data_IF_071132741747
#
_entry.id   IF_071132741747
#
_cell.length_a   1.000
_cell.length_b   1.000
_cell.length_c   1.000
_cell.angle_alpha   90.00
_cell.angle_beta   90.00
_cell.angle_gamma   90.00
#
_symmetry.space_group_name_H-M   'P 1'
#
loop_
_entity.id
_entity.type
_entity.pdbx_description
1 polymer ?
#
# COMPACT_ATOMS: atom_id res chain seq x y z
N UNK A 1 -19.28 10.30 14.31
CA UNK A 1 -18.90 9.10 13.29
C UNK A 1 -18.03 8.74 14.91
N UNK A 2 -19.05 7.22 15.51
CA UNK A 2 -18.24 6.89 16.69
C UNK A 2 -17.19 5.82 15.87
N UNK A 3 -15.55 6.30 16.59
CA UNK A 3 -14.40 5.74 16.13
C UNK A 3 -14.50 4.35 17.01
N UNK A 4 -15.06 3.31 15.92
CA UNK A 4 -15.26 1.58 16.03
C UNK A 4 -13.58 1.47 17.01
N UNK A 5 -13.87 0.82 18.22
CA UNK A 5 -12.84 -0.10 18.87
C UNK A 5 -11.85 -0.73 18.10
N UNK A 6 -10.58 0.28 17.36
CA UNK A 6 -9.82 -0.40 16.37
C UNK A 6 -8.82 -1.25 17.39
N UNK A 7 -8.42 -2.79 17.06
CA UNK A 7 -8.03 -3.42 18.01
C UNK A 7 -6.19 -3.26 18.09
N UNK A 8 -5.58 -2.98 18.93
CA UNK A 8 -4.05 -3.12 18.52
C UNK A 8 -3.29 -3.96 17.36
N UNK A 9 -3.73 -4.74 16.76
CA UNK A 9 -3.42 -5.73 15.85
C UNK A 9 -3.59 -4.69 14.67
N UNK A 10 -5.01 -4.41 14.62
CA UNK A 10 -5.12 -3.38 13.73
C UNK A 10 -4.47 -1.67 13.41
N UNK A 11 -4.42 -1.35 14.74
CA UNK A 11 -3.73 -0.18 14.53
C UNK A 11 -2.19 -0.14 14.44
N UNK A 12 -1.64 -1.26 14.88
CA UNK A 12 -0.04 -1.66 14.72
C UNK A 12 -0.23 -1.59 13.03
N UNK A 13 -1.16 -2.20 12.12
CA UNK A 13 -1.01 -2.52 10.75
C UNK A 13 -1.32 -0.82 9.78
N UNK A 14 -2.22 0.05 10.15
CA UNK A 14 -2.26 1.41 10.27
C UNK A 14 -1.05 2.38 10.31
N UNK A 15 -0.13 1.80 11.32
CA UNK A 15 0.81 2.91 11.89
C UNK A 15 2.23 2.39 10.42
N UNK A 16 2.21 0.98 10.08
CA UNK A 16 3.50 0.32 9.19
C UNK A 16 2.83 1.03 7.93
N UNK A 17 2.15 1.08 7.50
CA UNK A 17 0.97 1.57 6.47
C UNK A 17 1.34 3.00 6.31
N UNK A 18 1.39 3.72 7.09
CA UNK A 18 1.61 5.50 7.34
C UNK A 18 2.96 5.71 7.56
N UNK A 19 4.27 4.59 7.77
CA UNK A 19 5.60 4.64 7.91
C UNK A 19 5.47 4.69 6.37
N UNK A 20 5.35 3.68 5.48
CA UNK A 20 5.19 3.28 4.13
C UNK A 20 5.49 4.05 3.56
N UNK A 21 4.28 4.61 3.53
CA UNK A 21 3.42 5.94 2.84
C UNK A 21 4.20 7.40 2.97
N UNK A 22 4.83 7.48 4.31
CA UNK A 22 5.65 8.37 4.43
C UNK A 22 6.96 8.56 3.88
N UNK A 23 7.60 7.40 3.62
CA UNK A 23 8.87 6.97 2.96
C UNK A 23 9.06 7.18 1.82
N UNK A 24 7.94 7.45 1.01
CA UNK A 24 7.34 6.91 -0.43
C UNK A 24 6.91 8.07 -0.99
N UNK A 25 6.45 8.94 -0.87
CA UNK A 25 5.50 10.03 -0.80
C UNK A 25 6.58 10.80 -1.66
N UNK A 26 7.66 11.21 -1.72
CA UNK A 26 8.38 11.45 -2.72
C UNK A 26 9.37 11.03 -3.79
N UNK A 27 9.02 10.17 -4.12
CA UNK A 27 9.30 8.61 -4.79
C UNK A 27 8.28 8.90 -5.83
N UNK A 28 8.69 8.72 -7.44
CA UNK A 28 7.41 9.05 -8.42
C UNK A 28 7.47 7.40 -8.70
N UNK A 29 6.23 7.21 -8.59
CA UNK A 29 5.76 5.99 -9.22
C UNK A 29 6.18 4.61 -9.21
N UNK A 30 6.31 3.73 -8.52
CA UNK A 30 5.14 2.34 -8.14
C UNK A 30 4.46 2.61 -6.94
N UNK A 31 5.43 3.57 -5.75
CA UNK A 31 4.52 4.01 -4.65
C UNK A 31 3.77 4.55 -4.34
N UNK A 32 3.53 5.68 -5.71
CA UNK A 32 2.02 6.55 -4.91
C UNK A 32 0.94 5.30 -5.15
N UNK A 33 1.05 4.14 -5.88
CA UNK A 33 -0.01 3.18 -6.13
C UNK A 33 -0.14 2.31 -4.93
N UNK A 34 1.16 1.52 -4.59
CA UNK A 34 1.26 0.61 -3.65
C UNK A 34 0.77 1.94 -2.06
N UNK A 35 0.71 3.23 -2.01
CA UNK A 35 0.17 3.78 -0.93
C UNK A 35 -1.16 3.78 -1.21
N UNK A 36 -1.99 4.19 -2.44
CA UNK A 36 -3.22 4.07 -2.94
C UNK A 36 -3.97 2.94 -2.35
N UNK A 37 -2.88 1.98 -3.02
CA UNK A 37 -3.76 0.47 -2.55
C UNK A 37 -3.98 0.15 -0.72
N UNK A 38 -2.56 0.77 -0.27
CA UNK A 38 -2.90 0.33 1.25
C UNK A 38 -4.28 0.78 1.77
N UNK A 39 -4.52 2.33 1.46
CA UNK A 39 -5.08 3.14 1.88
C UNK A 39 -6.78 2.56 1.70
N UNK A 40 -6.93 1.86 1.02
CA UNK A 40 -7.98 1.61 0.11
C UNK A 40 -8.46 -0.24 0.65
N UNK A 41 -7.25 -0.34 1.21
CA UNK A 41 -7.42 -1.68 1.91
C UNK A 41 -7.75 -1.35 3.25
N UNK A 42 -7.44 -0.45 3.76
CA UNK A 42 -7.74 0.48 5.19
C UNK A 42 -9.16 1.12 5.25
N UNK A 43 -8.82 1.55 4.30
CA UNK A 43 -10.68 2.18 4.41
C UNK A 43 -11.78 1.36 4.28
N UNK A 44 -11.20 -0.24 3.15
CA UNK A 44 -12.65 -1.21 3.08
C UNK A 44 -12.72 -1.96 4.80
N UNK A 45 -11.42 -2.45 4.86
CA UNK A 45 -10.77 -3.01 6.23
C UNK A 45 -11.73 -2.98 7.80
N UNK A 46 -11.03 -1.51 7.42
CA UNK A 46 -11.17 -0.75 9.18
C UNK A 46 -12.08 0.01 9.29
N UNK A 47 -13.37 0.54 7.96
CA UNK A 47 -14.11 1.61 7.93
C UNK A 47 -14.15 3.16 8.15
N UNK A 48 -12.83 3.09 7.63
CA UNK A 48 -12.68 4.70 7.44
C UNK A 48 -13.25 4.91 5.95
N UNK A 49 -13.63 6.35 5.90
CA UNK A 49 -13.76 6.96 4.62
C UNK A 49 -12.71 7.48 4.26
N UNK A 50 -11.88 7.94 4.79
CA UNK A 50 -10.69 8.81 4.03
C UNK A 50 -9.59 8.87 4.71
N UNK A 51 -8.20 8.88 4.15
CA UNK A 51 -7.19 8.78 4.46
C UNK A 51 -7.15 9.96 5.88
N UNK A 52 -7.60 10.92 5.95
CA UNK A 52 -7.34 11.96 6.75
C UNK A 52 -8.01 11.24 8.52
N UNK A 53 -8.42 10.15 8.30
CA UNK A 53 -9.32 9.72 9.93
C UNK A 53 -8.35 8.58 9.95
N UNK A 54 -8.05 7.68 9.42
CA UNK A 54 -6.77 6.98 10.15
C UNK A 54 -5.16 7.75 10.56
N UNK A 55 -5.02 8.48 9.97
CA UNK A 55 -3.80 9.87 10.14
C UNK A 55 -4.56 10.22 11.59
N UNK A 56 -5.39 11.15 11.55
CA UNK A 56 -6.13 11.21 12.83
C UNK A 56 -6.19 10.48 14.13
N UNK A 57 -6.70 9.09 13.94
CA UNK A 57 -6.42 8.14 14.60
C UNK A 57 -5.28 8.06 15.27
N UNK A 58 -4.30 7.53 14.21
CA UNK A 58 -2.79 7.55 14.82
C UNK A 58 -1.94 8.74 15.52
N UNK A 59 -2.31 9.85 15.45
CA UNK A 59 -2.12 11.10 16.06
C UNK A 59 -2.30 10.97 17.31
N UNK A 60 -3.44 10.78 17.59
CA UNK A 60 -4.59 10.32 19.03
C UNK A 60 -3.54 9.59 19.88
N UNK A 61 -3.06 8.40 19.09
CA UNK A 61 -2.63 7.22 19.88
C UNK A 61 -1.00 7.56 20.61
N UNK A 62 -0.52 9.30 20.11
CA UNK A 62 0.82 9.61 20.85
C UNK A 62 2.07 8.51 20.51
N UNK A 63 1.49 7.36 19.57
CA UNK A 63 3.26 6.97 18.83
C UNK A 63 3.93 6.96 17.97
N UNK A 64 3.25 8.22 17.07
CA UNK A 64 3.41 7.99 15.73
C UNK A 64 4.20 10.12 15.39
N UNK A 65 5.54 9.56 15.41
CA UNK A 65 6.60 10.84 14.89
C UNK A 65 6.41 10.94 13.49
N UNK A 66 5.56 11.14 12.43
CA UNK A 66 5.03 11.17 11.42
C UNK A 66 4.96 12.45 10.42
N UNK A 67 5.19 13.29 11.59
CA UNK A 67 4.68 15.09 10.76
C UNK A 67 5.95 15.89 11.85
N UNK A 68 7.07 15.96 11.43
CA UNK A 68 8.22 16.62 11.63
C UNK A 68 8.90 17.36 10.18
N UNK A 69 8.54 18.40 10.12
CA UNK A 69 9.19 19.82 9.75
C UNK A 69 10.45 19.80 10.10
N UNK A 70 11.78 19.25 9.72
CA UNK A 70 12.81 20.03 11.05
C UNK A 70 13.44 21.28 10.47
N UNK A 71 14.06 21.99 10.83
CA UNK A 71 14.23 23.83 10.25
C UNK A 71 15.51 24.18 10.55
N UNK A 72 16.22 23.25 12.02
CA UNK A 72 17.67 23.70 12.50
C UNK A 72 17.96 23.14 13.67
N UNK A 73 19.09 22.49 13.86
CA UNK A 73 19.99 21.67 14.98
C UNK A 73 19.93 20.17 14.39
N UNK A 74 19.95 19.61 15.20
CA UNK A 74 20.26 17.86 14.99
C UNK A 74 19.03 17.09 15.40
N UNK A 75 19.17 15.91 14.49
CA UNK A 75 17.77 15.13 14.46
C UNK A 75 17.71 15.04 16.33
N UNK A 76 18.82 14.21 16.73
CA UNK A 76 19.07 13.77 18.12
C UNK A 76 18.56 14.70 18.88
N UNK A 77 18.54 16.09 18.67
CA UNK A 77 18.03 16.83 20.08
C UNK A 77 16.43 17.00 19.72
N UNK A 78 16.16 17.20 18.34
CA UNK A 78 14.77 17.65 18.32
C UNK A 78 13.87 16.24 18.82
N UNK A 79 14.56 15.15 18.36
CA UNK A 79 13.99 13.92 19.30
C UNK A 79 13.91 13.87 20.54
N UNK A 80 14.97 14.12 21.06
CA UNK A 80 15.38 14.40 22.99
C UNK A 80 14.21 15.48 22.72
N UNK A 81 13.76 16.81 22.59
CA UNK A 81 12.93 17.69 23.21
C UNK A 81 12.17 16.78 22.67
N UNK A 82 11.06 16.37 21.92
CA UNK A 82 9.90 15.52 21.34
C UNK A 82 9.71 14.40 22.89
N UNK A 83 10.86 13.88 23.22
CA UNK A 83 10.21 12.86 24.40
C UNK A 83 10.01 13.57 26.07
N UNK A 84 10.91 14.65 25.90
CA UNK A 84 10.73 15.46 27.30
C UNK A 84 9.11 15.77 26.86
N UNK A 85 8.39 16.45 25.96
CA UNK A 85 7.40 16.84 25.87
C UNK A 85 6.25 15.58 26.35
N UNK A 86 6.46 14.80 25.49
CA UNK A 86 5.52 13.62 25.65
C UNK A 86 5.95 12.72 26.83
N UNK A 87 6.83 12.91 27.51
CA UNK A 87 7.05 11.94 28.56
C UNK A 87 7.61 11.03 28.51
N UNK A 88 8.45 10.96 27.56
CA UNK A 88 9.25 9.52 26.83
C UNK A 88 10.41 9.15 27.25
N UNK A 89 10.82 7.95 27.58
CA UNK A 89 12.44 7.62 27.29
C UNK A 89 13.33 7.71 26.10
N UNK A 90 14.41 8.09 26.11
CA UNK A 90 15.05 7.79 25.18
C UNK A 90 16.66 7.50 25.47
N UNK A 91 17.09 7.00 24.30
CA UNK A 91 18.60 6.40 24.79
C UNK A 91 19.63 5.98 23.40
N UNK A 92 21.00 6.18 23.45
CA UNK A 92 21.54 5.99 22.31
C UNK A 92 21.88 3.68 22.55
N UNK A 93 21.75 3.05 20.96
CA UNK A 93 22.44 1.55 21.31
C UNK A 93 23.82 1.62 21.69
N UNK A 94 24.62 0.26 21.75
CA UNK A 94 25.57 0.32 21.56
C UNK A 94 26.29 0.65 20.45
N UNK A 95 25.82 0.75 19.44
CA UNK A 95 26.29 1.02 18.20
C UNK A 95 26.12 2.31 17.70
N UNK A 96 25.28 3.45 18.90
CA UNK A 96 25.59 4.93 18.67
C UNK A 96 24.22 5.25 18.13
N UNK A 97 22.85 4.56 17.81
CA UNK A 97 21.79 4.80 16.84
C UNK A 97 21.13 5.27 18.34
N UNK A 98 20.00 6.16 17.69
CA UNK A 98 19.18 6.71 18.93
C UNK A 98 17.62 6.20 19.08
N UNK A 99 17.46 5.42 20.09
CA UNK A 99 16.39 5.30 20.50
C UNK A 99 15.58 5.89 21.43
N UNK A 100 13.58 5.33 20.96
CA UNK A 100 13.00 6.17 22.32
C UNK A 100 11.83 4.93 22.83
N UNK A 101 11.47 4.99 23.78
CA UNK A 101 10.40 3.70 24.68
C UNK A 101 8.96 4.26 23.88
N UNK A 102 8.61 3.02 23.47
CA UNK A 102 7.15 2.95 22.57
C UNK A 102 6.98 1.65 23.01
N UNK A 103 5.74 1.65 23.43
CA UNK A 103 4.73 0.08 23.33
C UNK A 103 5.50 -0.69 24.45
N UNK A 104 6.40 -0.64 25.06
CA UNK A 104 7.17 -1.21 25.91
C UNK A 104 8.55 -1.59 25.47
N UNK A 105 9.04 -1.12 24.67
CA UNK A 105 10.55 -1.52 23.94
C UNK A 105 10.96 -0.32 23.23
N UNK A 106 12.31 -0.72 23.12
CA UNK A 106 13.04 0.67 22.53
C UNK A 106 12.80 0.30 20.91
N UNK A 107 12.60 1.20 20.57
CA UNK A 107 12.61 1.53 18.63
C UNK A 107 13.39 2.70 18.12
N UNK A 108 14.27 2.46 17.59
CA UNK A 108 15.34 2.87 16.62
C UNK A 108 14.65 4.04 15.93
N UNK A 109 15.27 4.98 16.00
CA UNK A 109 14.80 6.40 15.43
C UNK A 109 15.43 6.36 13.94
N UNK A 110 14.55 6.47 12.68
CA UNK A 110 15.16 6.61 11.91
C UNK A 110 14.47 7.86 10.87
N UNK A 111 15.30 8.65 9.72
CA UNK A 111 15.06 9.56 9.40
C UNK A 111 15.92 9.47 7.62
N UNK A 112 15.09 10.19 7.04
CA UNK A 112 15.22 10.76 5.80
C UNK A 112 15.13 12.33 5.80
N UNK A 113 16.51 12.36 4.80
CA UNK A 113 16.67 13.94 4.05
C UNK A 113 16.08 14.04 2.70
N UNK A 114 15.17 14.76 2.81
CA UNK A 114 14.98 14.97 1.42
C UNK A 114 15.47 16.45 0.89
N UNK A 115 15.73 16.55 -0.54
CA UNK A 115 16.14 17.75 -1.41
C UNK A 115 15.64 18.99 -0.87
N UNK A 116 14.75 19.66 -0.48
CA UNK A 116 13.99 20.56 0.11
C UNK A 116 14.56 20.70 1.91
N UNK A 117 15.54 20.00 2.58
CA UNK A 117 15.46 20.29 3.64
C UNK A 117 14.49 19.89 4.59
N UNK A 118 13.51 19.42 4.26
CA UNK A 118 12.19 18.24 5.25
C UNK A 118 12.81 17.30 5.63
N UNK A 119 13.52 16.87 6.48
CA UNK A 119 13.95 15.77 7.09
C UNK A 119 13.05 14.97 7.70
N UNK A 120 12.56 14.03 7.38
CA UNK A 120 11.29 12.66 8.11
C UNK A 120 12.31 12.51 9.39
N UNK A 121 11.17 12.08 10.17
CA UNK A 121 11.65 10.89 11.18
C UNK A 121 10.46 10.59 11.10
N UNK A 122 11.35 8.84 11.92
CA UNK A 122 10.42 7.77 11.86
C UNK A 122 10.92 6.92 13.23
N UNK A 123 9.79 6.52 14.22
CA UNK A 123 9.43 5.10 14.92
C UNK A 123 9.21 4.05 13.81
N UNK A 124 9.92 3.24 13.86
CA UNK A 124 10.02 2.04 13.12
C UNK A 124 8.72 1.28 13.86
N UNK A 125 7.93 1.09 12.78
CA UNK A 125 6.63 -0.27 13.96
C UNK A 125 7.07 -1.34 13.86
N UNK A 126 6.71 -1.89 15.07
CA UNK A 126 6.71 -3.74 15.09
C UNK A 126 6.22 -3.88 14.33
N UNK A 127 7.21 -4.57 13.36
CA UNK A 127 5.83 -5.63 12.09
C UNK A 127 5.43 -6.59 12.89
N UNK A 128 3.88 -6.74 12.18
CA UNK A 128 3.07 -7.83 12.76
C UNK A 128 3.76 -9.00 12.59
N UNK A 129 3.39 -10.00 13.35
CA UNK A 129 3.73 -11.67 12.92
C UNK A 129 2.54 -12.11 11.52
N UNK A 130 3.39 -12.68 10.39
CA UNK A 130 2.64 -13.19 9.52
C UNK A 130 1.08 -13.93 9.65
N UNK A 131 1.56 -14.36 10.76
CA UNK A 131 -0.03 -14.53 11.26
C UNK A 131 -1.36 -14.27 11.41
N UNK A 132 -1.21 -13.08 12.04
CA UNK A 132 -1.64 -11.95 12.43
C UNK A 132 -1.83 -10.79 11.14
N UNK A 133 -1.52 -10.53 10.32
CA UNK A 133 -1.32 -10.29 9.02
C UNK A 133 -2.62 -11.10 8.02
N UNK A 134 -2.23 -12.31 8.16
CA UNK A 134 -3.22 -13.11 7.27
C UNK A 134 -4.49 -13.30 7.98
N UNK A 135 -4.88 -13.13 9.67
CA UNK A 135 -6.29 -12.89 10.10
C UNK A 135 -6.55 -11.48 10.07
N UNK A 136 -5.44 -10.68 9.47
CA UNK A 136 -6.62 -9.11 9.26
C UNK A 136 -6.87 -9.19 8.39
N UNK A 137 -6.17 -9.83 7.02
CA UNK A 137 -6.47 -10.12 5.68
C UNK A 137 -7.44 -10.86 5.38
N UNK A 138 -8.25 -11.58 6.06
CA UNK A 138 -9.73 -12.52 6.08
C UNK A 138 -10.35 -12.02 5.69
N UNK A 139 -11.38 -10.41 5.97
CA UNK A 139 -12.36 -10.05 5.48
C UNK A 139 -12.32 -8.51 5.76
N UNK A 140 -12.43 -7.39 4.73
CA UNK A 140 -13.47 -7.62 3.52
C UNK A 140 -12.03 -7.91 2.34
N UNK A 141 -12.04 -8.44 1.33
CA UNK A 141 -11.31 -8.93 0.30
C UNK A 141 -11.78 -7.52 -0.94
N UNK A 142 -10.54 -6.99 -0.88
CA UNK A 142 -10.41 -6.30 -1.91
C UNK A 142 -10.89 -6.97 -3.67
N UNK A 143 -11.26 -6.43 -4.30
CA UNK A 143 -12.11 -6.57 -5.60
C UNK A 143 -11.23 -5.94 -6.87
N UNK A 144 -10.71 -6.76 -7.68
CA UNK A 144 -9.35 -6.16 -8.48
C UNK A 144 -10.36 -4.43 -9.13
N UNK A 145 -12.05 -4.74 -9.51
CA UNK A 145 -12.31 -2.92 -9.69
C UNK A 145 -11.87 -2.14 -8.89
N UNK A 146 -12.08 -2.57 -7.86
CA UNK A 146 -11.36 -1.58 -6.56
C UNK A 146 -10.03 -0.77 -6.63
N UNK A 147 -9.44 -1.83 -7.50
CA UNK A 147 -7.88 -1.34 -7.92
C UNK A 147 -7.73 -0.56 -8.92
N UNK A 148 -8.63 -0.92 -10.39
CA UNK A 148 -9.06 0.01 -11.01
C UNK A 148 -9.28 1.45 -10.62
N UNK A 149 -10.00 1.76 -9.89
CA UNK A 149 -10.45 3.17 -9.20
C UNK A 149 -9.25 3.61 -8.59
N UNK A 150 -8.42 3.29 -8.15
CA UNK A 150 -7.35 3.68 -7.97
C UNK A 150 -6.23 4.21 -8.41
N UNK A 151 -5.79 3.43 -9.86
CA UNK A 151 -5.47 4.03 -11.05
C UNK A 151 -4.20 2.67 -10.64
N UNK A 152 -4.39 1.94 -11.59
CA UNK A 152 -3.77 0.90 -12.00
C UNK A 152 -2.00 1.92 -12.73
N UNK A 153 -0.81 1.27 -12.19
CA UNK A 153 0.34 1.85 -13.08
C UNK A 153 -0.22 1.09 -14.71
N UNK A 154 0.51 1.92 -15.56
CA UNK A 154 0.26 2.16 -16.64
C UNK A 154 1.00 0.80 -17.67
N UNK A 155 1.65 0.29 -16.76
CA UNK A 155 3.12 -1.07 -16.98
C UNK A 155 3.32 -1.51 -16.18
N UNK A 156 4.26 -2.82 -16.16
CA UNK A 156 4.54 -3.54 -15.53
C UNK A 156 3.53 -4.58 -13.94
N UNK A 157 2.49 -4.37 -14.79
CA UNK A 157 1.41 -4.90 -13.82
C UNK A 157 0.37 -6.08 -14.52
N UNK A 158 0.57 -7.51 -13.67
CA UNK A 158 0.29 -8.51 -14.31
C UNK A 158 -1.00 -9.04 -13.11
N UNK A 159 -1.82 -9.70 -14.31
CA UNK A 159 -2.83 -10.66 -13.50
C UNK A 159 -2.33 -12.23 -13.08
N UNK A 160 -2.26 -12.59 -12.30
CA UNK A 160 -2.04 -14.38 -11.89
C UNK A 160 -2.85 -14.84 -11.26
N UNK A 161 -3.26 -15.93 -11.56
CA UNK A 161 -4.24 -17.04 -11.12
C UNK A 161 -3.43 -17.74 -9.62
N UNK A 162 -4.19 -17.70 -8.48
CA UNK A 162 -3.80 -18.03 -6.98
C UNK A 162 -2.99 -19.66 -7.73
N UNK A 163 -3.84 -20.11 -8.16
CA UNK A 163 -3.18 -22.16 -8.04
C UNK A 163 -3.32 -22.46 -9.66
N UNK A 164 -3.52 -21.75 -10.95
CA UNK A 164 -3.55 -22.37 -12.06
C UNK A 164 -1.93 -21.09 -12.90
N UNK A 165 -1.50 -22.21 -13.57
CA UNK A 165 -0.67 -21.55 -14.82
C UNK A 165 -0.96 -20.95 -15.74
N UNK A 166 -1.52 -19.65 -16.00
CA UNK A 166 -2.09 -19.11 -16.69
C UNK A 166 -0.74 -17.83 -17.67
N UNK A 167 0.33 -17.99 -17.16
CA UNK A 167 1.15 -17.13 -17.51
C UNK A 167 0.59 -15.31 -16.50
N UNK A 168 1.68 -14.64 -17.35
CA UNK A 168 1.43 -13.15 -16.79
C UNK A 168 0.73 -12.26 -17.51
N UNK A 169 -1.04 -12.13 -17.00
CA UNK A 169 -1.90 -11.38 -18.16
C UNK A 169 -1.58 -9.85 -17.91
N UNK A 170 -1.25 -8.79 -18.94
CA UNK A 170 -1.37 -7.13 -18.43
C UNK A 170 -2.80 -7.11 -17.62
N UNK A 171 -2.11 -6.25 -16.95
CA UNK A 171 -3.58 -5.53 -16.12
C UNK A 171 -3.62 -3.95 -16.39
N UNK A 172 -2.97 -3.48 -17.17
CA UNK A 172 -2.65 -2.15 -17.85
C UNK A 172 -4.06 -1.90 -18.05
N UNK A 173 -4.40 -2.66 -18.97
CA UNK A 173 -5.75 -2.83 -20.67
C UNK A 173 -6.65 -2.93 -19.63
N UNK A 174 -7.14 -2.99 -18.69
CA UNK A 174 -8.38 -2.86 -17.99
C UNK A 174 -8.95 -1.43 -17.46
N UNK A 175 -7.84 -0.68 -17.37
CA UNK A 175 -8.25 0.55 -17.40
C UNK A 175 -9.13 1.01 -18.37
N UNK A 176 -8.93 0.42 -19.58
CA UNK A 176 -9.17 0.63 -20.92
C UNK A 176 -10.12 0.26 -21.33
N UNK A 177 -11.12 -0.61 -20.82
CA UNK A 177 -12.47 -1.24 -21.22
C UNK A 177 -13.34 -0.69 -21.34
N UNK A 178 -14.30 -0.62 -22.50
CA UNK A 178 -15.43 -0.26 -22.74
C UNK A 178 -16.79 -0.46 -21.61
N UNK A 179 -17.53 -0.02 -21.84
CA UNK A 179 -18.76 -0.42 -20.82
C UNK A 179 -19.42 -1.87 -20.99
N UNK A 180 -18.92 -2.18 -22.91
CA UNK A 180 -19.44 -3.99 -22.91
C UNK A 180 -18.08 -4.68 -22.28
N UNK A 181 -17.10 -4.37 -22.63
CA UNK A 181 -16.10 -4.94 -21.88
C UNK A 181 -16.21 -5.02 -20.25
N UNK A 182 -16.73 -4.40 -19.80
CA UNK A 182 -16.85 -4.55 -18.44
C UNK A 182 -17.81 -5.66 -18.07
N UNK A 183 -18.92 -5.20 -18.85
CA UNK A 183 -19.96 -6.35 -18.61
C UNK A 183 -19.36 -7.85 -18.75
N UNK A 184 -18.86 -7.89 -19.85
CA UNK A 184 -18.11 -9.32 -20.24
C UNK A 184 -16.94 -9.73 -19.30
N UNK A 185 -16.12 -8.91 -18.46
CA UNK A 185 -15.05 -9.30 -17.74
C UNK A 185 -15.78 -9.19 -16.51
N UNK A 186 -16.97 -8.55 -16.39
CA UNK A 186 -17.86 -8.37 -14.84
C UNK A 186 -16.54 -9.16 -13.48
N UNK A 187 -16.77 -10.38 -13.89
CA UNK A 187 -16.42 -11.58 -13.10
C UNK A 187 -15.16 -11.74 -12.52
N UNK A 188 -14.49 -11.14 -13.71
CA UNK A 188 -12.88 -10.87 -13.09
C UNK A 188 -12.49 -9.90 -12.50
N UNK A 189 -13.30 -8.79 -12.96
CA UNK A 189 -13.26 -7.02 -12.30
C UNK A 189 -14.12 -7.51 -10.98
N UNK A 190 -14.25 -8.54 -10.79
CA UNK A 190 -15.10 -8.70 -8.67
C UNK A 190 -13.90 -10.15 -8.25
N UNK A 191 -13.14 -10.39 -9.22
CA UNK A 191 -12.05 -11.35 -8.92
C UNK A 191 -11.80 -11.16 -7.32
N UNK A 192 -11.37 -12.05 -6.50
CA UNK A 192 -10.79 -11.66 -5.03
C UNK A 192 -9.26 -11.43 -5.31
N UNK A 193 -8.63 -10.28 -5.09
CA UNK A 193 -7.35 -9.94 -4.70
C UNK A 193 -6.48 -10.35 -3.54
N UNK A 194 -5.79 -11.57 -3.96
CA UNK A 194 -5.67 -12.52 -2.34
C UNK A 194 -4.09 -12.43 -2.24
N UNK A 195 -3.47 -11.38 -2.93
CA UNK A 195 -1.80 -10.99 -2.57
C UNK A 195 -1.90 -10.40 -3.67
N UNK A 196 -0.44 -8.92 -3.51
CA UNK A 196 -0.09 -8.45 -4.27
C UNK A 196 1.57 -8.23 -4.25
N UNK A 197 2.36 -8.68 -5.03
CA UNK A 197 3.69 -9.50 -4.84
C UNK A 197 4.70 -8.77 -6.05
N UNK A 198 5.75 -8.42 -5.89
CA UNK A 198 7.13 -8.79 -6.82
C UNK A 198 7.26 -10.19 -8.08
N UNK A 199 7.04 -9.64 -8.72
CA UNK A 199 7.45 -10.86 -9.79
C UNK A 199 8.29 -10.69 -11.08
N UNK A 200 8.52 -11.36 -11.81
CA UNK A 200 9.63 -11.40 -12.42
C UNK A 200 9.59 -10.11 -13.66
N UNK A 201 8.55 -9.87 -14.16
CA UNK A 201 8.28 -8.73 -14.71
C UNK A 201 7.52 -7.54 -14.55
N UNK A 202 7.36 -7.79 -13.29
CA UNK A 202 6.56 -6.54 -12.70
C UNK A 202 6.14 -6.99 -11.40
N UNK A 203 4.82 -6.12 -10.79
CA UNK A 203 3.92 -6.45 -9.62
C UNK A 203 2.66 -7.77 -9.86
N UNK A 204 2.54 -8.29 -9.63
CA UNK A 204 1.88 -9.06 -9.56
C UNK A 204 0.11 -9.55 -8.77
N UNK A 205 -0.63 -8.81 -9.59
CA UNK A 205 -1.81 -9.17 -8.50
C UNK A 205 -2.59 -10.78 -8.66
N UNK A 206 -2.41 -11.76 -7.32
CA UNK A 206 -2.69 -12.61 -7.23
C UNK A 206 -4.15 -13.05 -7.23
N UNK A 207 -4.94 -13.87 -7.98
CA UNK A 207 -6.69 -13.57 -7.90
C UNK A 207 -7.17 -14.89 -7.73
N UNK A 208 -8.01 -14.83 -6.58
CA UNK A 208 -8.60 -15.93 -6.10
C UNK A 208 -10.35 -15.82 -6.18
N UNK A 209 -10.54 -17.23 -6.67
CA UNK A 209 -12.28 -17.22 -6.87
C UNK A 209 -12.87 -16.95 -8.26
N UNK A 210 -11.87 -17.05 -9.49
CA UNK A 210 -12.19 -16.39 -10.95
C UNK A 210 -11.85 -17.57 -11.63
N UNK A 211 -12.73 -18.20 -12.34
CA UNK A 211 -12.38 -19.05 -13.81
C UNK A 211 -10.61 -18.39 -14.08
N UNK A 212 -9.62 -19.29 -13.84
CA UNK A 212 -8.36 -19.38 -14.92
C UNK A 212 -8.96 -19.19 -16.25
N UNK A 213 -9.66 -19.81 -17.25
CA UNK A 213 -10.37 -19.75 -18.42
C UNK A 213 -10.29 -18.22 -18.92
N UNK A 214 -10.94 -17.15 -17.93
CA UNK A 214 -11.77 -16.00 -17.98
C UNK A 214 -10.22 -14.87 -18.19
N UNK A 215 -8.75 -15.44 -17.81
CA UNK A 215 -7.75 -14.76 -17.39
C UNK A 215 -7.21 -14.63 -19.18
N UNK A 216 -7.31 -16.42 -19.17
CA UNK A 216 -7.08 -16.72 -20.45
C UNK A 216 -7.42 -15.81 -21.82
N UNK A 217 -9.06 -15.88 -21.50
CA UNK A 217 -9.59 -15.00 -22.87
C UNK A 217 -9.84 -13.54 -22.67
N UNK A 218 -9.43 -13.25 -21.43
CA UNK A 218 -8.90 -11.57 -21.60
C UNK A 218 -7.61 -11.15 -22.20
N UNK A 219 -6.64 -12.35 -21.82
CA UNK A 219 -5.45 -11.77 -22.05
C UNK A 219 -5.75 -11.69 -24.05
N UNK A 220 -6.25 -12.79 -24.64
CA UNK A 220 -6.57 -12.84 -26.10
C UNK A 220 -7.41 -11.93 -26.55
N UNK A 221 -8.26 -11.24 -25.98
CA UNK A 221 -9.23 -10.53 -26.26
C UNK A 221 -7.90 -9.09 -26.34
N UNK A 222 -7.25 -9.03 -25.20
CA UNK A 222 -6.19 -7.73 -25.21
C UNK A 222 -5.52 -7.56 -26.60
N UNK A 223 -4.64 -8.89 -27.27
CA UNK A 223 -3.74 -9.49 -28.18
C UNK A 223 -4.75 -8.98 -29.45
N UNK A 224 -6.33 -9.28 -29.60
CA UNK A 224 -6.68 -9.39 -30.55
C UNK A 224 -6.78 -7.50 -30.65
N UNK A 225 -7.56 -6.87 -30.06
CA UNK A 225 -7.31 -5.47 -30.13
C UNK A 225 -6.25 -4.74 -30.37
N UNK A 226 -4.90 -5.44 -29.66
CA UNK A 226 -3.96 -4.73 -30.59
C UNK A 226 -3.30 -4.74 -32.10
N UNK A 227 -4.13 -5.84 -32.41
CA UNK A 227 -3.53 -6.64 -33.49
C UNK A 227 -4.86 -5.89 -34.45
N UNK A 228 -6.15 -5.60 -34.03
CA UNK A 228 -6.83 -4.89 -34.99
C UNK A 228 -6.44 -3.01 -35.31
N UNK A 229 -5.76 -2.74 -33.84
CA UNK A 229 -5.30 -1.39 -34.50
C UNK A 229 -3.73 -1.40 -34.75
N UNK A 230 -3.21 -1.50 -35.14
CA UNK A 230 -1.64 -2.44 -35.85
C UNK A 230 -2.35 -2.52 -37.44
N UNK A 231 -3.50 -3.32 -37.18
CA UNK A 231 -3.72 -3.28 -38.94
C UNK A 231 -4.38 -1.89 -39.43
N UNK A 232 -5.62 -1.84 -38.78
CA UNK A 232 -5.94 0.14 -39.03
C UNK A 232 -4.99 0.87 -39.15
N UNK A 233 -3.86 0.94 -38.19
CA UNK A 233 -2.92 1.95 -38.50
C UNK A 233 -1.95 1.65 -39.67
N UNK A 234 -1.77 0.55 -40.01
CA UNK A 234 -1.16 0.42 -41.44
C UNK A 234 -1.78 0.41 -43.46
N UNK A 235 -3.09 0.69 -42.70
CA UNK A 235 -3.83 0.92 -44.04
C UNK A 235 -4.36 2.86 -44.14
N UNK A 236 -3.28 3.58 -43.19
CA UNK A 236 -4.07 4.86 -42.88
C UNK A 236 -2.58 5.60 -43.55
#
# INVERSE_FOLDING_TARGET
>A
MEVKNIAPEQLALLSQLEEFRKRHESKSEPSDWAIRMCQAIVEHSLGFTDRNQWTDLLKKQGETLFNFEWTEGSVSEHVIRWCKETGRDWRYSHLGELQVASGGEWRRIDYECGEHAQTRVFLAPKPLPEQELKALAQEPAIRLRNLLELGLPEHDVYLVHTTADVGWVPAAELTQLSDRGKEQFAELLDAKVSAVRSGPYGTELVLAGVDPQLLVQYDQAIADCARAESAMKMFM
#
